data_IF_317483103551
#
_entry.id   IF_317483103551
#
_cell.length_a   1.000
_cell.length_b   1.000
_cell.length_c   1.000
_cell.angle_alpha   90.00
_cell.angle_beta   90.00
_cell.angle_gamma   90.00
#
_symmetry.space_group_name_H-M   'P 1'
#
loop_
_entity.id
_entity.type
_entity.pdbx_description
1 polymer ?
#
# COMPACT_ATOMS: atom_id res chain seq x y z
N UNK A 1 -2.25 8.70 -19.41
CA UNK A 1 -2.38 7.35 -19.23
C UNK A 1 -1.47 6.85 -18.10
N UNK A 2 -1.75 5.91 -17.43
CA UNK A 2 -1.53 5.93 -16.14
C UNK A 2 -0.51 4.05 -16.25
N UNK A 3 0.86 4.12 -15.58
CA UNK A 3 1.24 2.86 -15.51
C UNK A 3 1.85 2.51 -14.11
N UNK A 4 1.22 1.38 -13.81
CA UNK A 4 1.88 0.46 -12.68
C UNK A 4 2.92 0.11 -12.51
N UNK A 5 3.58 -0.26 -11.97
CA UNK A 5 4.67 -0.92 -11.70
C UNK A 5 5.78 -0.85 -10.32
N UNK A 6 6.20 -2.36 -10.30
CA UNK A 6 7.71 -2.01 -8.91
C UNK A 6 8.45 -0.48 -8.77
N UNK A 7 8.37 -0.48 -7.51
CA UNK A 7 9.26 0.80 -7.15
C UNK A 7 10.69 0.61 -7.61
N UNK A 8 11.11 1.79 -7.89
CA UNK A 8 13.06 1.10 -7.45
C UNK A 8 13.44 2.16 -6.31
N UNK A 9 14.67 2.31 -6.30
CA UNK A 9 15.00 2.74 -5.45
C UNK A 9 15.34 4.58 -6.08
N UNK A 10 15.26 4.90 -7.16
CA UNK A 10 15.02 6.21 -7.63
C UNK A 10 13.69 6.72 -6.76
N UNK A 11 12.57 5.91 -7.30
CA UNK A 11 11.68 6.31 -6.44
C UNK A 11 11.27 7.06 -5.06
N UNK A 12 12.39 6.46 -4.33
CA UNK A 12 12.13 6.27 -2.68
C UNK A 12 11.72 7.99 -2.21
N UNK A 13 12.30 9.12 -2.85
CA UNK A 13 12.39 10.46 -2.25
C UNK A 13 10.98 10.62 -2.51
N UNK A 14 9.88 10.15 -4.08
CA UNK A 14 8.75 10.39 -3.61
C UNK A 14 8.16 9.33 -2.75
N UNK A 15 8.09 8.45 -2.57
CA UNK A 15 7.54 7.32 -1.77
C UNK A 15 7.66 7.75 -0.43
N UNK A 16 8.73 8.55 0.29
CA UNK A 16 9.24 9.09 1.46
C UNK A 16 7.80 10.55 1.95
N UNK A 17 8.64 11.42 0.66
CA UNK A 17 7.19 12.50 0.43
C UNK A 17 5.57 12.21 0.95
N UNK A 18 5.54 10.50 0.42
CA UNK A 18 4.01 10.54 0.37
C UNK A 18 3.43 9.80 1.97
N UNK A 19 4.85 9.25 2.33
CA UNK A 19 4.40 8.45 4.15
C UNK A 19 4.17 10.28 4.74
N UNK A 20 4.92 11.32 4.81
CA UNK A 20 4.76 12.30 5.59
C UNK A 20 3.70 13.29 5.34
N UNK A 21 3.24 13.17 3.70
CA UNK A 21 2.05 14.21 3.73
C UNK A 21 0.47 13.18 3.99
N UNK A 22 0.66 12.02 4.16
CA UNK A 22 -0.36 10.80 4.46
C UNK A 22 -0.19 10.86 6.22
N UNK A 23 0.29 10.93 6.90
CA UNK A 23 0.28 11.07 8.16
C UNK A 23 -0.09 12.39 8.39
N UNK A 24 0.43 13.48 7.73
CA UNK A 24 -0.11 14.69 8.48
C UNK A 24 -1.62 14.57 8.10
N UNK A 25 -2.08 14.33 6.70
CA UNK A 25 -3.46 14.06 6.37
C UNK A 25 -4.30 13.42 6.96
N UNK A 26 -3.84 12.24 7.67
CA UNK A 26 -4.89 11.19 8.18
C UNK A 26 -4.69 11.41 9.21
N UNK A 27 -3.00 11.82 10.59
CA UNK A 27 -3.70 11.78 12.12
C UNK A 27 -2.87 13.21 12.42
N UNK A 28 -2.26 14.24 11.37
CA UNK A 28 -2.23 15.53 11.93
C UNK A 28 -0.79 15.67 12.65
N UNK A 29 0.65 14.06 11.88
CA UNK A 29 1.33 13.96 12.54
C UNK A 29 2.33 14.51 11.94
N UNK A 30 3.56 15.02 12.37
CA UNK A 30 4.76 15.20 11.20
C UNK A 30 5.55 14.39 11.78
N UNK A 31 6.38 13.29 10.90
CA UNK A 31 6.83 11.87 10.85
C UNK A 31 8.40 12.67 10.99
N UNK A 32 8.88 11.50 11.42
CA UNK A 32 10.57 12.03 11.99
C UNK A 32 11.28 11.63 10.66
N UNK A 33 11.94 12.51 10.37
CA UNK A 33 12.32 12.60 8.60
C UNK A 33 13.43 11.91 8.53
N UNK A 34 14.56 11.29 9.34
CA UNK A 34 15.26 10.19 9.59
C UNK A 34 14.58 8.79 9.54
N UNK A 35 13.87 8.67 10.79
CA UNK A 35 13.33 7.77 10.49
C UNK A 35 12.33 6.96 9.40
N UNK A 36 11.26 7.96 8.89
CA UNK A 36 10.98 7.65 7.63
C UNK A 36 11.53 7.25 6.52
N UNK A 37 12.98 8.17 6.69
CA UNK A 37 13.75 8.10 5.36
C UNK A 37 14.55 6.41 4.84
N UNK A 38 14.72 6.08 6.74
CA UNK A 38 15.42 4.83 6.73
C UNK A 38 14.38 3.76 6.56
N UNK A 39 13.43 3.91 7.10
CA UNK A 39 12.42 2.94 7.12
C UNK A 39 11.92 2.58 5.86
N UNK A 40 11.78 3.65 4.42
CA UNK A 40 11.73 3.41 3.37
C UNK A 40 12.81 2.65 2.70
N UNK A 41 14.07 3.26 2.67
CA UNK A 41 15.41 2.79 2.43
C UNK A 41 15.35 0.92 2.40
N UNK A 42 14.86 0.85 4.14
CA UNK A 42 15.30 -0.51 4.40
C UNK A 42 14.41 -1.34 3.55
N UNK A 43 13.26 -0.86 3.04
CA UNK A 43 12.55 -2.50 2.20
C UNK A 43 13.17 -1.93 0.42
N UNK A 44 14.10 -0.84 0.18
CA UNK A 44 14.49 -1.46 -1.15
C UNK A 44 16.09 -2.02 -1.10
N UNK A 45 16.35 -2.33 0.35
CA UNK A 45 17.65 -3.19 0.66
C UNK A 45 17.43 -4.52 1.11
N UNK A 46 16.24 -4.45 1.69
CA UNK A 46 15.59 -6.05 2.38
C UNK A 46 14.40 -6.74 1.44
N UNK A 47 14.31 -7.69 0.68
CA UNK A 47 12.88 -7.93 0.11
C UNK A 47 11.91 -8.42 1.21
N UNK A 48 12.49 -8.92 2.02
CA UNK A 48 11.69 -9.79 3.57
C UNK A 48 11.04 -9.11 3.75
N UNK A 49 10.99 -7.56 3.83
CA UNK A 49 10.27 -6.20 4.64
C UNK A 49 8.71 -5.75 3.50
N UNK A 50 9.30 -5.71 2.49
CA UNK A 50 7.89 -5.66 1.30
C UNK A 50 8.28 -5.02 0.00
N UNK A 51 7.34 -4.94 -0.43
CA UNK A 51 7.85 -4.31 -1.81
C UNK A 51 6.77 -3.29 -2.11
N UNK A 52 7.35 -2.14 -2.53
CA UNK A 52 6.81 -1.07 -3.24
C UNK A 52 5.86 -0.84 -4.41
N UNK A 53 5.03 -0.70 -4.93
CA UNK A 53 4.26 -0.57 -6.00
C UNK A 53 4.50 1.14 -5.77
N UNK A 54 4.26 1.92 -7.49
CA UNK A 54 4.01 3.43 -7.82
C UNK A 54 3.10 3.17 -9.14
N UNK A 55 2.33 4.62 -8.90
CA UNK A 55 1.65 4.74 -10.85
C UNK A 55 2.07 5.58 -11.03
N UNK A 56 2.43 5.60 -12.10
CA UNK A 56 3.16 7.19 -13.05
C UNK A 56 2.35 7.46 -13.77
N UNK A 57 2.34 8.98 -14.13
CA UNK A 57 1.34 9.72 -15.33
C UNK A 57 2.37 10.56 -15.64
N UNK A 58 2.15 10.45 -17.07
CA UNK A 58 3.53 11.57 -17.53
C UNK A 58 4.72 11.52 -16.64
N UNK A 59 5.11 10.38 -16.67
CA UNK A 59 6.40 10.38 -16.03
C UNK A 59 7.45 10.82 -14.42
N UNK A 60 5.48 11.11 -13.72
CA UNK A 60 6.20 11.49 -12.27
C UNK A 60 5.27 10.62 -11.67
N UNK A 61 5.15 9.81 -10.39
CA UNK A 61 5.22 9.30 -9.64
C UNK A 61 4.01 10.16 -8.72
N UNK A 62 2.52 9.42 -8.99
CA UNK A 62 1.47 10.43 -8.60
C UNK A 62 0.95 9.52 -6.86
N UNK A 63 1.29 7.99 -7.39
CA UNK A 63 0.65 6.92 -5.85
C UNK A 63 1.65 6.22 -5.47
N UNK A 64 1.32 5.53 -4.27
CA UNK A 64 2.70 4.25 -3.76
C UNK A 64 1.56 3.23 -3.15
N UNK A 65 2.34 2.43 -2.81
CA UNK A 65 1.69 1.44 -1.77
C UNK A 65 2.66 0.62 -1.64
N UNK A 66 2.36 0.10 -0.25
CA UNK A 66 3.48 -1.04 0.28
C UNK A 66 3.24 -2.23 0.18
N UNK A 67 3.20 -3.86 -0.48
CA UNK A 67 3.10 -4.75 0.16
C UNK A 67 4.05 -6.01 1.09
N UNK A 68 3.06 -6.02 2.01
CA UNK A 68 3.96 -7.14 2.69
C UNK A 68 3.76 -8.51 2.99
N UNK A 69 4.29 -9.16 3.42
CA UNK A 69 3.57 -10.92 3.11
C UNK A 69 3.31 -10.99 4.38
N UNK A 70 2.16 -12.02 4.47
CA UNK A 70 2.08 -12.86 6.00
C UNK A 70 1.98 -14.34 5.77
N UNK A 71 2.55 -15.27 6.01
CA UNK A 71 2.77 -16.66 5.54
C UNK A 71 1.41 -17.12 6.61
N UNK A 72 0.79 -18.14 5.71
CA UNK A 72 -0.48 -18.53 6.15
C UNK A 72 -0.29 -20.01 6.40
N UNK A 73 -0.18 -21.08 7.49
CA UNK A 73 0.51 -21.78 7.52
C UNK A 73 -1.56 -22.87 7.55
N UNK A 74 -2.37 -22.48 7.59
CA UNK A 74 -3.12 -23.29 7.14
C UNK A 74 -3.54 -23.08 5.48
N UNK A 75 -3.23 -22.11 4.51
CA UNK A 75 -3.16 -22.45 2.70
C UNK A 75 -1.75 -22.82 2.44
N UNK A 76 -0.68 -22.90 3.54
CA UNK A 76 0.68 -23.39 2.84
C UNK A 76 1.15 -21.70 1.54
N UNK A 77 0.87 -20.50 1.60
CA UNK A 77 1.10 -19.95 1.00
C UNK A 77 1.15 -18.36 1.64
N UNK A 78 1.44 -17.37 1.04
CA UNK A 78 1.85 -16.23 1.36
C UNK A 78 0.11 -15.28 1.00
N UNK A 79 0.25 -14.62 2.12
CA UNK A 79 -1.32 -13.62 2.23
C UNK A 79 -0.63 -12.30 1.68
N UNK A 80 -1.02 -11.15 0.91
CA UNK A 80 -0.26 -9.97 0.39
C UNK A 80 -1.24 -9.00 1.25
N UNK A 81 -0.44 -8.35 1.95
CA UNK A 81 -1.07 -7.04 2.47
C UNK A 81 -0.75 -5.73 1.70
N UNK A 82 -1.78 -5.08 1.90
CA UNK A 82 -1.38 -3.40 1.34
C UNK A 82 -1.58 -2.54 2.13
N UNK A 83 -0.33 -2.20 2.74
CA UNK A 83 0.07 -0.68 3.71
C UNK A 83 0.19 0.45 2.79
N UNK A 84 0.04 1.89 3.86
CA UNK A 84 0.63 3.07 3.03
C UNK A 84 0.64 3.42 1.26
N UNK A 85 -1.08 3.34 1.12
CA UNK A 85 -1.31 3.58 0.11
C UNK A 85 -1.92 5.12 0.14
N UNK A 86 -1.04 5.77 -0.86
CA UNK A 86 -1.27 7.22 -1.20
C UNK A 86 -1.30 7.17 -2.61
N UNK A 87 -2.02 8.25 -2.78
CA UNK A 87 -2.70 8.80 -4.26
C UNK A 87 -2.43 10.46 -4.07
N UNK A 88 -1.64 11.06 -4.61
CA UNK A 88 -1.45 12.66 -4.78
C UNK A 88 -3.31 12.87 -4.69
N UNK A 89 -3.58 14.62 -4.26
CA UNK A 89 -4.79 14.64 -4.20
C UNK A 89 -5.47 14.55 -5.85
N UNK A 90 -4.59 15.74 -6.89
CA UNK A 90 -4.95 15.65 -7.84
C UNK A 90 -5.48 14.83 -8.62
N UNK A 91 -4.70 13.20 -8.59
CA UNK A 91 -5.10 12.36 -8.86
C UNK A 91 -6.15 11.21 -8.60
N UNK A 92 -7.28 11.74 -7.18
CA UNK A 92 -7.81 11.31 -6.13
C UNK A 92 -9.25 11.10 -6.97
N UNK A 93 -9.48 9.87 -6.93
CA UNK A 93 -11.09 10.11 -7.62
C UNK A 93 -11.28 9.01 -8.86
N UNK A 94 -9.68 9.10 -9.59
CA UNK A 94 -10.10 8.52 -10.80
C UNK A 94 -9.65 7.18 -11.07
N UNK A 95 -9.60 6.72 -9.86
CA UNK A 95 -9.65 4.73 -9.81
C UNK A 95 -8.37 4.13 -9.82
N UNK A 96 -7.07 5.12 -9.22
CA UNK A 96 -5.67 5.17 -9.05
C UNK A 96 -5.27 3.89 -8.38
N UNK A 97 -6.14 3.72 -7.32
CA UNK A 97 -6.07 3.09 -6.09
C UNK A 97 -6.27 1.32 -6.95
N UNK A 98 -7.06 1.63 -7.50
CA UNK A 98 -8.23 0.31 -8.28
C UNK A 98 -7.39 -0.57 -9.63
N UNK A 99 -6.60 0.50 -10.25
CA UNK A 99 -5.64 -0.48 -11.19
C UNK A 99 -4.47 -0.81 -10.32
N UNK A 100 -3.70 0.03 -9.19
CA UNK A 100 -2.46 -0.51 -8.63
C UNK A 100 -3.38 -1.87 -7.80
N UNK A 101 -4.65 -2.13 -7.68
CA UNK A 101 -4.85 -3.35 -6.66
C UNK A 101 -5.11 -4.51 -7.85
N UNK A 102 -5.29 -4.34 -9.20
CA UNK A 102 -5.27 -5.88 -10.54
C UNK A 102 -4.03 -5.95 -10.63
N UNK A 103 -3.22 -4.46 -11.08
CA UNK A 103 -1.85 -5.06 -11.13
C UNK A 103 -1.07 -5.58 -9.82
N UNK A 104 -1.53 -5.22 -8.69
CA UNK A 104 -0.75 -6.61 -6.94
C UNK A 104 -1.32 -7.73 -7.37
N UNK A 105 -2.71 -7.60 -7.46
CA UNK A 105 -2.86 -9.14 -7.59
C UNK A 105 -2.90 -10.23 -9.03
N UNK A 106 -3.20 -9.25 -9.97
CA UNK A 106 -2.11 -10.27 -10.92
C UNK A 106 -0.64 -10.55 -10.93
N UNK A 107 0.07 -9.82 -9.95
CA UNK A 107 1.36 -10.32 -10.14
C UNK A 107 1.37 -10.94 -8.70
N UNK A 108 0.83 -10.97 -7.29
CA UNK A 108 0.62 -11.86 -6.41
C UNK A 108 0.20 -13.21 -6.82
N UNK A 109 -0.90 -13.57 -7.79
CA UNK A 109 -1.30 -14.88 -8.13
C UNK A 109 -0.30 -15.52 -9.26
N UNK A 110 0.37 -14.88 -10.05
CA UNK A 110 1.57 -15.28 -10.48
C UNK A 110 2.36 -15.91 -9.49
N UNK A 111 2.56 -15.29 -8.43
CA UNK A 111 3.57 -15.33 -7.59
C UNK A 111 2.92 -16.70 -6.07
N UNK A 112 1.40 -16.85 -6.14
CA UNK A 112 1.19 -18.27 -5.57
C UNK A 112 0.58 -17.67 -4.50
N UNK A 113 -0.01 -16.59 -4.21
CA UNK A 113 -0.42 -15.92 -3.17
C UNK A 113 -2.25 -16.76 -2.75
N UNK A 114 -2.30 -16.66 -1.63
CA UNK A 114 -3.69 -17.30 -1.08
C UNK A 114 -4.72 -16.32 -1.37
N UNK A 115 -4.16 -14.80 -1.16
CA UNK A 115 -5.41 -13.39 -0.93
C UNK A 115 -3.90 -12.49 -0.50
N UNK A 116 -5.51 -11.53 -0.77
CA UNK A 116 -5.11 -10.06 -0.40
C UNK A 116 -5.88 -9.65 0.68
N UNK A 117 -5.01 -8.62 1.96
CA UNK A 117 -5.12 -8.08 2.92
C UNK A 117 -5.17 -6.36 2.91
N UNK A 118 -6.11 -5.93 3.78
CA UNK A 118 -5.54 -4.34 4.15
C UNK A 118 -6.68 -4.26 5.77
N UNK A 119 -6.23 -3.57 5.94
CA UNK A 119 -6.78 -2.80 7.30
C UNK A 119 -7.18 -1.02 6.93
N UNK A 120 -8.35 -0.57 7.02
CA UNK A 120 -8.91 0.52 7.44
C UNK A 120 -9.27 0.80 8.41
N UNK A 121 -9.28 2.39 8.80
CA UNK A 121 -9.88 2.60 9.74
C UNK A 121 -11.65 2.56 9.53
N UNK A 122 -12.35 2.46 11.40
CA UNK A 122 -13.51 1.95 10.79
C UNK A 122 -14.23 2.88 10.89
N UNK A 123 -13.88 4.26 10.94
CA UNK A 123 -14.47 5.53 10.68
C UNK A 123 -14.94 6.03 9.10
N UNK A 124 -13.64 5.33 8.18
CA UNK A 124 -13.34 5.52 6.51
C UNK A 124 -14.72 4.61 5.99
N UNK A 125 -15.52 5.46 6.60
CA UNK A 125 -17.02 4.66 5.16
C UNK A 125 -16.78 4.34 3.87
N UNK A 126 -15.87 5.62 3.26
CA UNK A 126 -15.73 5.61 1.51
C UNK A 126 -14.99 4.08 1.54
N UNK A 127 -14.08 4.55 2.18
CA UNK A 127 -12.54 3.04 1.63
C UNK A 127 -13.30 1.95 1.45
N UNK A 128 -14.05 2.13 2.45
CA UNK A 128 -14.85 0.59 2.67
C UNK A 128 -15.90 0.02 2.21
N UNK A 129 -16.19 0.57 1.27
CA UNK A 129 -17.30 0.67 0.19
C UNK A 129 -16.42 0.59 -1.21
N UNK A 130 -15.43 1.50 -1.25
CA UNK A 130 -14.60 1.16 -2.22
C UNK A 130 -14.22 -0.43 -2.22
N UNK A 131 -13.79 -0.57 -0.95
CA UNK A 131 -12.91 -2.40 -1.01
C UNK A 131 -14.06 -3.76 -1.03
N UNK A 132 -15.12 -3.18 -0.46
CA UNK A 132 -16.52 -4.32 -1.14
C UNK A 132 -16.45 -4.30 -2.21
N UNK A 133 -16.56 -3.11 -3.15
CA UNK A 133 -16.60 -3.10 -4.36
C UNK A 133 -15.77 -3.48 -5.47
N UNK A 134 -14.73 -4.46 -4.84
CA UNK A 134 -13.85 -4.45 -5.64
C UNK A 134 -13.81 -6.31 -4.92
N UNK A 135 -14.59 -6.48 -4.43
CA UNK A 135 -14.85 -7.69 -3.71
C UNK A 135 -14.39 -8.59 -2.47
N UNK A 136 -13.73 -7.53 -1.41
CA UNK A 136 -13.05 -7.28 -0.25
C UNK A 136 -14.48 -7.54 0.69
N UNK A 137 -13.95 -8.17 1.60
CA UNK A 137 -14.80 -8.43 2.85
C UNK A 137 -14.09 -8.25 3.69
N UNK A 138 -14.76 -7.34 4.61
CA UNK A 138 -14.37 -6.37 6.29
C UNK A 138 -15.06 -7.43 7.36
N UNK A 139 -16.04 -8.07 7.48
CA UNK A 139 -16.73 -8.41 8.39
C UNK A 139 -16.26 -9.22 9.35
N UNK A 140 -14.84 -9.78 9.19
CA UNK A 140 -14.81 -10.94 9.44
C UNK A 140 -14.12 -10.96 10.45
N UNK A 141 -12.65 -10.23 10.43
CA UNK A 141 -11.78 -10.08 11.65
C UNK A 141 -11.95 -8.81 12.02
N UNK A 142 -11.45 -8.48 13.40
CA UNK A 142 -11.00 -6.77 13.91
C UNK A 142 -9.57 -7.08 14.56
N UNK A 143 -9.08 -5.59 14.19
CA UNK A 143 -7.48 -5.43 14.41
C UNK A 143 -7.26 -5.08 16.50
N UNK A 144 -6.37 -5.75 16.61
CA UNK A 144 -5.80 -5.23 18.26
C UNK A 144 -4.79 -5.00 18.07
N UNK A 145 -4.63 -3.63 18.74
CA UNK A 145 -2.78 -3.35 18.83
C UNK A 145 -2.30 -2.77 20.28
N UNK A 146 -1.03 -2.94 20.21
CA UNK A 146 -0.46 -2.67 21.89
C UNK A 146 0.65 -2.41 21.14
N UNK A 147 1.35 -0.97 21.17
CA UNK A 147 2.28 -0.76 19.83
C UNK A 147 3.17 0.06 21.54
N UNK A 148 4.67 0.81 20.80
CA UNK A 148 5.44 0.53 22.02
C UNK A 148 4.87 2.38 22.08
#
# INVERSE_FOLDING_TARGET
MITIRKATPEDAMAIIRFQQAMAMETEGLALNSERVTKGVMAVFRDERKGHYYVAEAKGTVIASLLITSEWSDWRNANVWWFQSVYVIPEYRRQGIFRLMYEYVKKEGLAEGIAGLRLYVDSTNLRAQKTYEAMGMNGSHYLTYEWMV
#
